data_IF_914009852404
#
_entry.id   IF_914009852404
#
_cell.length_a   1.000
_cell.length_b   1.000
_cell.length_c   1.000
_cell.angle_alpha   90.00
_cell.angle_beta   90.00
_cell.angle_gamma   90.00
#
_symmetry.space_group_name_H-M   'P 1'
#
loop_
_entity.id
_entity.type
_entity.pdbx_description
1 polymer ?
#
# COMPACT_ATOMS: atom_id res chain seq x y z
N UNK A 1 22.01 2.39 9.51
CA UNK A 1 21.27 1.26 9.54
C UNK A 1 20.43 1.10 8.43
N UNK A 2 20.19 -0.36 8.52
CA UNK A 2 18.97 -0.65 7.35
C UNK A 2 17.36 -0.48 8.03
N UNK A 3 16.88 0.41 7.56
CA UNK A 3 15.13 0.14 8.30
C UNK A 3 14.29 -0.95 7.40
N UNK A 4 13.66 -1.73 8.10
CA UNK A 4 13.11 -2.84 8.02
C UNK A 4 11.70 -2.49 7.70
N UNK A 5 11.07 -3.07 6.82
CA UNK A 5 9.49 -3.31 7.36
C UNK A 5 9.05 -4.11 8.03
N UNK A 6 8.22 -3.70 8.73
CA UNK A 6 7.79 -4.73 10.21
C UNK A 6 7.11 -5.79 9.39
N UNK A 7 7.33 -7.26 9.57
CA UNK A 7 6.63 -8.38 8.57
C UNK A 7 5.12 -8.33 8.91
N UNK A 8 4.54 -7.98 9.87
CA UNK A 8 3.23 -7.94 9.67
C UNK A 8 2.69 -7.25 8.53
N UNK A 9 3.09 -5.90 8.43
CA UNK A 9 3.39 -5.10 7.36
C UNK A 9 3.67 -5.74 5.81
N UNK A 10 4.49 -6.11 6.01
CA UNK A 10 5.07 -6.52 4.77
C UNK A 10 4.47 -7.93 4.48
N UNK A 11 3.82 -8.87 5.37
CA UNK A 11 2.93 -10.11 4.88
C UNK A 11 1.58 -9.67 4.46
N UNK A 12 1.13 -8.65 4.93
CA UNK A 12 -0.53 -8.04 4.46
C UNK A 12 0.22 -6.97 2.89
N UNK A 13 0.92 -6.23 2.69
CA UNK A 13 1.03 -5.93 1.44
C UNK A 13 1.58 -7.17 0.44
N UNK A 14 2.14 -7.99 0.77
CA UNK A 14 2.37 -9.15 -0.54
C UNK A 14 1.40 -10.02 -0.64
N UNK A 15 0.32 -10.00 0.01
CA UNK A 15 -1.29 -10.57 0.20
C UNK A 15 -1.68 -9.88 -0.86
N UNK A 16 -1.81 -8.19 -0.82
CA UNK A 16 -2.36 -7.34 -1.75
C UNK A 16 -2.41 -7.80 -2.99
N UNK A 17 -0.76 -7.01 -3.43
CA UNK A 17 -0.37 -7.93 -4.87
C UNK A 17 -0.40 -9.23 -5.05
N UNK A 18 -0.47 -10.12 -4.33
CA UNK A 18 -0.79 -11.50 -4.92
C UNK A 18 -2.35 -11.30 -5.46
N UNK A 19 -2.85 -11.17 -4.63
CA UNK A 19 -4.77 -10.59 -4.96
C UNK A 19 -5.01 -10.12 -5.78
N UNK A 20 -3.92 -9.02 -6.50
CA UNK A 20 -3.93 -8.10 -7.45
C UNK A 20 -3.18 -9.04 -8.62
N UNK A 21 -2.48 -9.27 -8.53
CA UNK A 21 -2.02 -10.40 -9.50
C UNK A 21 -2.84 -11.44 -10.04
N UNK A 22 -3.35 -12.40 -9.15
CA UNK A 22 -4.26 -13.08 -9.27
C UNK A 22 -5.65 -12.35 -9.98
N UNK A 23 -6.11 -10.89 -9.57
CA UNK A 23 -7.18 -10.62 -10.47
C UNK A 23 -7.41 -10.18 -11.99
N UNK A 24 -5.84 -9.89 -12.17
CA UNK A 24 -5.04 -9.35 -13.91
C UNK A 24 -5.40 -10.46 -14.33
N UNK A 25 -5.28 -12.22 -14.10
CA UNK A 25 -5.31 -13.21 -14.35
C UNK A 25 -6.80 -13.99 -14.78
N UNK A 26 -7.68 -13.26 -14.22
CA UNK A 26 -8.98 -13.01 -14.78
C UNK A 26 -9.33 -13.06 -16.02
N UNK A 27 -9.83 -13.52 -16.47
CA UNK A 27 -10.61 -13.03 -18.17
C UNK A 27 -11.29 -12.03 -17.94
N UNK A 28 -11.85 -11.49 -19.23
CA UNK A 28 -13.48 -10.60 -19.41
C UNK A 28 -12.59 -9.20 -18.35
N UNK A 29 -14.06 -8.60 -18.08
CA UNK A 29 -13.36 -7.11 -17.68
C UNK A 29 -13.00 -6.92 -16.56
N UNK A 30 -13.57 -7.91 -15.27
CA UNK A 30 -12.87 -8.07 -14.37
C UNK A 30 -11.24 -7.99 -14.38
N UNK A 31 -10.36 -8.94 -15.39
CA UNK A 31 -9.19 -9.42 -15.77
C UNK A 31 -8.28 -8.11 -16.37
N UNK A 32 -9.35 -7.12 -17.04
CA UNK A 32 -8.92 -5.31 -17.62
C UNK A 32 -8.93 -4.72 -16.94
N UNK A 33 -9.45 -4.39 -16.00
CA UNK A 33 -9.70 -3.54 -14.76
C UNK A 33 -8.57 -3.83 -13.51
N UNK A 34 -8.26 -5.19 -13.35
CA UNK A 34 -7.37 -5.35 -13.01
C UNK A 34 -5.89 -5.02 -13.57
N UNK A 35 -5.58 -5.04 -14.09
CA UNK A 35 -4.69 -4.96 -15.23
C UNK A 35 -4.47 -3.53 -15.38
N UNK A 36 -5.77 -2.34 -15.04
CA UNK A 36 -5.30 -0.83 -15.31
C UNK A 36 -5.25 -0.46 -13.99
N UNK A 37 -5.68 -1.44 -13.12
CA UNK A 37 -5.27 -0.62 -11.65
C UNK A 37 -3.71 -1.32 -11.49
N UNK A 38 -3.51 -2.24 -11.64
CA UNK A 38 -1.71 -2.68 -11.35
C UNK A 38 -0.48 -1.92 -12.11
N UNK A 39 -1.41 -1.31 -13.03
CA UNK A 39 -0.58 -0.57 -14.51
C UNK A 39 -0.46 0.75 -13.12
N UNK A 40 -1.56 1.41 -12.66
CA UNK A 40 -1.56 2.73 -12.34
C UNK A 40 -1.18 2.79 -10.81
N UNK A 41 -0.86 1.62 -9.79
CA UNK A 41 -0.81 1.46 -8.33
C UNK A 41 1.07 0.83 -8.37
N UNK A 42 1.34 0.51 -9.59
CA UNK A 42 2.89 -0.13 -9.05
C UNK A 42 3.48 0.78 -8.73
N UNK A 43 3.46 2.07 -9.39
CA UNK A 43 4.70 3.41 -9.40
C UNK A 43 4.68 3.77 -7.60
N UNK A 44 2.92 3.70 -7.31
CA UNK A 44 2.83 4.07 -5.76
C UNK A 44 3.08 2.92 -5.06
N UNK A 45 3.16 1.31 -5.28
CA UNK A 45 3.13 0.38 -4.40
C UNK A 45 5.43 0.44 -3.90
N UNK A 46 5.84 0.76 -5.11
CA UNK A 46 7.23 0.74 -5.34
C UNK A 46 7.47 2.15 -4.09
N UNK A 47 6.81 3.16 -4.14
CA UNK A 47 7.12 4.66 -3.20
C UNK A 47 6.68 4.11 -1.82
N UNK A 48 5.95 2.95 -1.46
CA UNK A 48 5.01 2.81 -0.44
C UNK A 48 6.32 1.76 0.31
N UNK A 49 7.09 0.96 -0.47
CA UNK A 49 8.10 -0.04 -0.28
C UNK A 49 9.33 0.69 0.39
N UNK A 50 9.62 2.08 -0.57
CA UNK A 50 11.07 2.48 -0.55
C UNK A 50 11.70 3.32 0.64
N UNK A 51 10.43 3.97 0.80
CA UNK A 51 10.38 5.41 1.59
C UNK A 51 9.09 5.33 2.93
N UNK A 52 8.03 4.40 2.68
CA UNK A 52 6.94 4.91 3.69
C UNK A 52 6.81 3.44 4.82
N UNK A 53 7.08 2.69 4.22
CA UNK A 53 6.92 1.43 4.97
C UNK A 53 8.29 0.93 5.99
N UNK A 54 9.27 1.17 5.36
CA UNK A 54 10.66 0.92 6.24
C UNK A 54 10.68 1.77 7.24
N UNK A 55 10.38 3.04 7.84
CA UNK A 55 10.60 4.10 8.80
C UNK A 55 9.61 3.08 10.29
N UNK A 56 8.95 2.75 9.93
CA UNK A 56 8.00 2.17 10.52
C UNK A 56 8.35 0.83 11.02
N UNK A 57 9.53 0.50 10.81
CA UNK A 57 10.37 -0.86 11.69
C UNK A 57 11.23 -0.22 12.69
N UNK A 58 10.62 1.50 13.47
CA UNK A 58 11.60 2.09 14.35
C UNK A 58 10.62 1.76 15.84
N UNK A 59 9.16 2.16 15.03
CA UNK A 59 8.02 2.34 15.91
C UNK A 59 8.19 1.90 17.64
N UNK A 60 8.58 0.51 17.41
CA UNK A 60 8.81 -0.63 18.53
C UNK A 60 9.56 -0.02 19.54
N UNK A 61 10.90 0.29 19.03
CA UNK A 61 12.04 0.75 19.56
C UNK A 61 11.52 2.14 20.11
N UNK A 62 11.29 2.99 19.71
CA UNK A 62 11.32 4.23 20.11
C UNK A 62 10.07 4.19 20.79
N UNK A 63 8.99 3.19 20.68
CA UNK A 63 7.84 3.29 21.76
C UNK A 63 8.74 2.88 23.19
N UNK A 64 10.05 1.75 23.06
CA UNK A 64 10.18 1.66 24.34
C UNK A 64 11.44 2.68 24.66
N UNK A 65 11.46 3.72 24.33
CA UNK A 65 12.48 4.77 24.47
C UNK A 65 13.83 4.66 23.93
N UNK A 66 13.81 3.30 23.24
CA UNK A 66 15.65 2.99 23.04
C UNK A 66 15.45 4.11 21.62
N UNK A 67 16.35 4.42 21.54
CA UNK A 67 17.02 5.78 20.68
C UNK A 67 18.45 6.08 20.65
N UNK A 68 19.33 5.16 18.81
CA UNK A 68 21.21 5.63 18.89
C UNK A 68 21.07 6.41 17.48
N UNK A 69 22.35 6.96 17.85
CA UNK A 69 22.51 7.65 16.57
C UNK A 69 22.59 6.85 15.29
N UNK A 70 22.61 5.80 14.96
CA UNK A 70 21.88 5.53 13.59
C UNK A 70 20.86 5.51 13.02
N UNK A 71 20.10 5.66 14.31
CA UNK A 71 18.35 6.07 13.77
C UNK A 71 18.33 7.00 13.43
N UNK A 72 18.76 8.02 13.75
CA UNK A 72 19.16 9.68 12.67
C UNK A 72 18.73 9.32 11.01
N UNK A 73 19.69 8.63 10.21
CA UNK A 73 19.66 8.20 8.88
C UNK A 73 17.74 7.84 8.74
N UNK A 74 16.97 8.03 9.44
CA UNK A 74 15.67 7.77 9.05
C UNK A 74 14.69 9.25 8.52
N UNK A 75 15.49 9.91 8.99
CA UNK A 75 15.21 11.14 8.63
C UNK A 75 15.14 11.54 7.02
N UNK A 76 16.62 11.59 6.85
CA UNK A 76 16.56 11.25 5.15
C UNK A 76 15.32 10.74 4.41
N UNK A 77 14.63 9.49 4.86
CA UNK A 77 13.48 8.52 4.45
C UNK A 77 12.32 9.59 4.49
N UNK A 78 11.89 9.75 5.95
CA UNK A 78 10.82 11.14 6.45
C UNK A 78 10.56 11.55 5.28
N UNK A 79 12.03 13.09 5.45
CA UNK A 79 12.14 14.11 4.44
C UNK A 79 11.47 13.93 3.35
N UNK A 80 11.65 12.71 2.44
CA UNK A 80 11.57 12.22 1.39
C UNK A 80 9.76 11.79 1.10
N UNK A 81 9.45 10.90 2.28
CA UNK A 81 8.21 10.73 2.38
C UNK A 81 7.77 11.93 2.51
N UNK A 82 7.74 13.13 3.44
CA UNK A 82 6.99 14.14 3.29
C UNK A 82 6.13 15.10 1.90
N UNK A 83 7.40 14.58 1.22
CA UNK A 83 8.12 15.46 -0.18
C UNK A 83 6.45 14.79 -1.09
N UNK A 84 7.12 13.66 -1.24
CA UNK A 84 5.54 12.52 -1.85
C UNK A 84 4.63 12.74 -1.36
N UNK A 85 4.46 13.07 -0.20
CA UNK A 85 2.96 12.57 0.83
C UNK A 85 1.89 13.33 -0.01
N UNK A 86 1.70 14.54 -0.87
CA UNK A 86 0.58 15.09 -1.48
C UNK A 86 0.26 14.18 -2.39
N UNK A 87 1.37 13.63 -3.35
CA UNK A 87 0.95 12.91 -4.35
C UNK A 87 0.27 11.17 -4.10
N UNK A 88 1.19 11.21 -3.35
CA UNK A 88 0.57 9.76 -2.53
C UNK A 88 -0.63 9.34 -2.04
N UNK A 89 -1.25 10.61 -1.74
CA UNK A 89 -2.71 11.15 -0.74
C UNK A 89 -3.41 10.90 -2.12
N UNK A 90 -3.10 12.13 -2.96
CA UNK A 90 -3.80 11.78 -4.31
C UNK A 90 -4.33 11.00 -5.12
N UNK A 91 -2.79 9.73 -5.49
CA UNK A 91 -3.38 8.38 -5.27
C UNK A 91 -4.25 7.68 -4.86
N UNK A 92 -4.37 8.24 -3.48
CA UNK A 92 -5.09 7.73 -2.61
C UNK A 92 -6.77 8.01 -3.62
N UNK A 93 -6.96 8.95 -3.36
CA UNK A 93 -8.11 9.45 -3.61
C UNK A 93 -8.73 9.54 -5.51
N UNK A 94 -7.66 9.50 -5.95
CA UNK A 94 -8.08 9.62 -7.61
C UNK A 94 -8.31 7.83 -7.97
N UNK A 95 -7.85 7.18 -7.17
CA UNK A 95 -7.73 5.71 -7.33
C UNK A 95 -8.86 4.89 -6.29
N UNK A 96 -9.57 5.64 -5.43
CA UNK A 96 -10.60 5.17 -4.79
C UNK A 96 -11.61 4.43 -5.59
N UNK A 97 -11.70 5.34 -6.79
CA UNK A 97 -12.50 4.84 -7.99
C UNK A 97 -12.59 3.59 -8.78
N UNK A 98 -10.63 3.41 -8.80
CA UNK A 98 -10.60 1.91 -9.83
C UNK A 98 -10.76 1.09 -8.50
N UNK A 99 -10.57 0.66 -7.61
CA UNK A 99 -10.92 -0.15 -6.42
C UNK A 99 -12.28 -0.43 -5.92
N UNK A 100 -13.46 0.41 -6.54
CA UNK A 100 -14.34 0.60 -6.75
C UNK A 100 -14.65 -0.16 -8.23
N UNK A 101 -14.24 0.16 -9.11
CA UNK A 101 -14.84 -0.77 -10.28
C UNK A 101 -14.56 -2.38 -10.29
N UNK A 102 -13.30 -2.80 -9.76
CA UNK A 102 -12.90 -4.30 -9.85
C UNK A 102 -14.16 -4.89 -8.87
N UNK A 103 -14.12 -3.90 -7.28
CA UNK A 103 -15.50 -4.56 -6.70
C UNK A 103 -17.04 -4.84 -7.32
N UNK A 104 -17.48 -3.91 -7.96
CA UNK A 104 -18.75 -3.83 -8.52
C UNK A 104 -19.04 -4.79 -9.53
N UNK A 105 -17.64 -5.22 -10.13
CA UNK A 105 -17.82 -6.68 -11.52
C UNK A 105 -17.14 -7.74 -10.96
N UNK A 106 -16.76 -7.35 -9.20
CA UNK A 106 -16.33 -9.10 -9.02
C UNK A 106 -17.92 -9.56 -8.45
N UNK A 107 -18.35 -10.66 -8.48
CA UNK A 107 -19.32 -11.59 -8.05
C UNK A 107 -18.80 -12.53 -6.96
N UNK A 108 -17.70 -12.29 -6.34
CA UNK A 108 -17.19 -13.07 -5.56
C UNK A 108 -16.99 -12.26 -4.01
N UNK A 109 -17.76 -12.47 -2.91
CA UNK A 109 -18.15 -12.01 -1.66
C UNK A 109 -16.69 -11.51 -1.29
N UNK A 110 -16.23 -12.60 -1.41
CA UNK A 110 -14.05 -12.65 -0.52
C UNK A 110 -13.52 -11.43 -0.64
N UNK A 111 -13.96 -10.31 -2.10
CA UNK A 111 -13.55 -9.22 -2.48
C UNK A 111 -14.02 -8.14 -1.75
N UNK A 112 -15.70 -8.71 -1.43
CA UNK A 112 -16.62 -7.86 -0.75
C UNK A 112 -16.23 -6.71 0.42
N UNK A 113 -15.47 -7.86 1.33
CA UNK A 113 -15.64 -7.67 2.71
C UNK A 113 -14.17 -6.45 3.30
N UNK A 114 -13.38 -6.37 2.26
CA UNK A 114 -12.78 -4.84 2.43
C UNK A 114 -13.62 -3.82 2.26
N UNK A 115 -14.54 -3.53 2.30
CA UNK A 115 -15.14 -2.37 2.20
C UNK A 115 -16.12 -2.28 3.66
N UNK A 116 -15.50 -1.41 4.41
CA UNK A 116 -16.01 -1.19 5.55
C UNK A 116 -17.76 -0.56 5.21
N UNK A 117 -18.98 -0.52 6.16
CA UNK A 117 -20.19 0.22 5.90
C UNK A 117 -19.52 1.62 5.37
N UNK A 118 -20.47 1.93 4.08
CA UNK A 118 -20.36 3.07 3.34
C UNK A 118 -21.84 3.79 4.56
N UNK A 119 -20.96 4.63 5.27
CA UNK A 119 -21.60 5.51 5.79
C UNK A 119 -22.55 6.54 5.44
N UNK A 120 -23.63 6.10 5.72
CA UNK A 120 -25.14 6.82 5.29
C UNK A 120 -25.15 8.50 4.87
#
# INVERSE_FOLDING_TARGET
MKFIIPQPLKSEHETLHERLRQATEAGGEVGQAAKTVARLMHPHFLKENQMALPPLGLLVALARGEMNDEMAAVLELTDRLEAELPQMMENHRSKGWVRAIVIEHADDPALIVMAGPAQA
#
